data_IF_726260635493
#
_entry.id   IF_726260635493
#
_cell.length_a   1.000
_cell.length_b   1.000
_cell.length_c   1.000
_cell.angle_alpha   90.00
_cell.angle_beta   90.00
_cell.angle_gamma   90.00
#
_symmetry.space_group_name_H-M   'P 1'
#
loop_
_entity.id
_entity.type
_entity.pdbx_description
1 polymer ?
#
# COMPACT_ATOMS: atom_id res chain seq x y z
N UNK A 1 27.30 10.09 4.93
CA UNK A 1 27.34 8.23 4.21
C UNK A 1 27.89 8.44 2.86
N UNK A 2 29.10 7.33 2.64
CA UNK A 2 29.36 6.91 1.12
C UNK A 2 28.46 6.58 0.15
N UNK A 3 28.56 6.53 -1.15
CA UNK A 3 27.69 6.36 -2.09
C UNK A 3 27.08 4.73 -2.14
N UNK A 4 27.94 3.85 -2.22
CA UNK A 4 27.92 2.60 -1.98
C UNK A 4 26.54 2.72 -0.87
N UNK A 5 26.30 3.03 0.45
CA UNK A 5 25.43 2.76 1.39
C UNK A 5 24.16 3.59 1.18
N UNK A 6 24.33 4.58 -0.14
CA UNK A 6 22.70 4.74 -0.45
C UNK A 6 22.13 4.03 -1.56
N UNK A 7 23.61 3.79 -2.87
CA UNK A 7 22.83 2.50 -3.31
C UNK A 7 22.53 1.40 -2.72
N UNK A 8 23.00 0.99 -1.49
CA UNK A 8 22.51 -0.26 -0.97
C UNK A 8 20.87 0.02 -0.69
N UNK A 9 20.77 1.27 0.33
CA UNK A 9 19.23 1.52 0.77
C UNK A 9 18.38 1.49 -0.14
N UNK A 10 18.73 2.01 -1.51
CA UNK A 10 17.74 2.29 -2.89
C UNK A 10 17.49 1.15 -3.20
N UNK A 11 18.32 0.19 -3.37
CA UNK A 11 18.70 -1.49 -3.40
C UNK A 11 17.73 -1.70 -2.63
N UNK A 12 17.75 -2.02 -1.71
CA UNK A 12 17.04 -2.73 -0.62
C UNK A 12 15.44 -2.32 -0.12
N UNK A 13 15.23 -1.21 -0.57
CA UNK A 13 13.52 -0.44 -0.63
C UNK A 13 13.14 -1.13 -1.69
N UNK A 14 13.60 -0.85 -3.07
CA UNK A 14 12.88 -0.87 -4.33
C UNK A 14 12.75 -2.48 -4.83
N UNK A 15 14.62 -3.64 -4.72
CA UNK A 15 14.22 -4.48 -5.27
C UNK A 15 12.97 -5.67 -4.68
N UNK A 16 12.70 -5.44 -3.05
CA UNK A 16 11.85 -6.46 -2.97
C UNK A 16 9.98 -5.88 -2.88
N UNK A 17 9.98 -4.71 -3.37
CA UNK A 17 8.67 -4.14 -3.69
C UNK A 17 8.57 -4.13 -5.56
N UNK A 18 9.59 -4.24 -6.19
CA UNK A 18 9.61 -5.22 -7.39
C UNK A 18 9.04 -6.16 -7.72
N UNK A 19 9.94 -7.37 -6.49
CA UNK A 19 9.55 -8.10 -6.77
C UNK A 19 8.18 -8.69 -6.40
N UNK A 20 7.78 -7.80 -5.52
CA UNK A 20 6.16 -7.95 -4.78
C UNK A 20 5.26 -7.33 -6.46
N UNK A 21 5.88 -6.43 -6.85
CA UNK A 21 4.84 -6.00 -8.01
C UNK A 21 4.68 -7.33 -9.06
N UNK A 22 6.14 -8.06 -9.29
CA UNK A 22 5.58 -8.52 -10.39
C UNK A 22 4.71 -9.80 -9.65
N UNK A 23 4.78 -10.71 -8.32
CA UNK A 23 4.19 -11.13 -8.01
C UNK A 23 2.50 -10.97 -8.10
N UNK A 24 2.19 -9.34 -7.75
CA UNK A 24 0.81 -9.21 -7.52
C UNK A 24 0.43 -8.94 -9.49
N UNK A 25 1.13 -8.75 -9.95
CA UNK A 25 0.79 -8.03 -11.77
C UNK A 25 0.54 -10.14 -12.26
N UNK A 26 0.90 -11.10 -11.64
CA UNK A 26 0.48 -12.54 -12.39
C UNK A 26 -1.38 -13.22 -11.81
N UNK A 27 -2.12 -12.21 -10.55
CA UNK A 27 -3.08 -12.17 -9.85
C UNK A 27 -4.12 -11.45 -11.13
N UNK A 28 -3.27 -10.92 -11.88
CA UNK A 28 -4.59 -10.52 -13.24
C UNK A 28 -3.93 -10.98 -14.16
N UNK A 29 -3.33 -12.64 -14.57
CA UNK A 29 -2.78 -12.57 -15.59
C UNK A 29 -3.60 -12.95 -16.77
N UNK A 30 -4.90 -13.13 -17.18
CA UNK A 30 -5.93 -13.34 -17.97
C UNK A 30 -5.53 -12.40 -18.69
N UNK A 31 -6.09 -11.34 -18.27
CA UNK A 31 -6.33 -9.64 -18.86
C UNK A 31 -5.12 -8.67 -18.40
N UNK A 32 -4.22 -8.71 -18.22
CA UNK A 32 -3.00 -7.77 -17.57
C UNK A 32 -3.05 -6.89 -17.94
N UNK A 33 -3.17 -5.47 -17.14
CA UNK A 33 -2.68 -4.26 -17.32
C UNK A 33 -1.43 -3.55 -18.21
N UNK A 34 -1.43 -2.39 -19.07
CA UNK A 34 -0.95 -2.17 -19.49
C UNK A 34 0.61 -1.70 -18.98
N UNK A 35 1.71 -2.50 -19.09
CA UNK A 35 3.26 -1.80 -18.23
C UNK A 35 3.44 -0.68 -18.58
N UNK A 36 3.25 0.40 -18.82
CA UNK A 36 3.68 1.53 -18.79
C UNK A 36 2.63 2.06 -17.66
N UNK A 37 1.63 1.84 -17.64
CA UNK A 37 0.28 1.97 -16.38
C UNK A 37 0.69 1.49 -15.00
N UNK A 38 1.06 0.69 -15.02
CA UNK A 38 1.68 -0.14 -13.55
C UNK A 38 3.04 0.53 -13.42
N UNK A 39 3.99 1.06 -14.54
CA UNK A 39 5.10 1.96 -14.04
C UNK A 39 4.65 3.18 -13.75
N UNK A 40 3.62 3.66 -13.97
CA UNK A 40 2.90 5.05 -14.08
C UNK A 40 2.44 4.80 -12.35
N UNK A 41 1.72 3.96 -12.14
CA UNK A 41 1.24 3.69 -10.61
C UNK A 41 2.32 3.13 -9.51
N UNK A 42 3.45 3.09 -10.01
CA UNK A 42 4.32 2.74 -9.02
C UNK A 42 5.48 4.06 -9.06
N UNK A 43 5.32 4.37 -10.14
CA UNK A 43 6.09 5.76 -9.48
C UNK A 43 5.25 7.26 -9.16
N UNK A 44 3.90 6.90 -9.28
CA UNK A 44 3.05 7.63 -8.82
C UNK A 44 3.23 7.67 -7.24
N UNK A 45 3.04 6.19 -6.88
CA UNK A 45 3.71 5.78 -5.21
C UNK A 45 4.79 6.34 -4.62
N UNK A 46 5.80 6.41 -5.49
CA UNK A 46 6.97 6.98 -5.28
C UNK A 46 7.12 8.48 -4.77
N UNK A 47 6.56 9.21 -5.64
CA UNK A 47 6.48 10.85 -5.76
C UNK A 47 5.44 10.79 -4.75
N UNK A 48 4.21 10.31 -4.05
CA UNK A 48 3.89 10.21 -2.94
C UNK A 48 4.21 10.50 -1.97
N UNK A 49 5.61 10.19 -1.57
CA UNK A 49 6.41 10.26 -0.55
C UNK A 49 6.84 11.36 0.04
N UNK A 50 7.23 12.13 -1.14
CA UNK A 50 7.40 13.47 -1.30
C UNK A 50 6.80 14.62 -0.52
N UNK A 51 5.23 14.18 -0.99
CA UNK A 51 3.77 15.03 -0.46
C UNK A 51 3.55 14.86 0.89
N UNK A 52 3.90 13.48 1.23
CA UNK A 52 3.40 13.03 2.42
C UNK A 52 4.36 13.43 3.88
N UNK A 53 5.56 13.04 3.40
CA UNK A 53 6.77 14.20 4.68
C UNK A 53 6.62 15.12 5.10
N UNK A 54 6.17 16.23 4.23
CA UNK A 54 6.46 17.24 4.63
C UNK A 54 4.76 18.07 5.33
N UNK A 55 4.12 17.24 5.25
CA UNK A 55 2.49 16.95 5.67
C UNK A 55 2.56 16.21 7.03
N UNK A 56 3.33 15.46 7.28
CA UNK A 56 3.46 14.42 8.11
C UNK A 56 4.45 15.24 9.71
N UNK A 57 5.49 15.70 9.03
CA UNK A 57 6.28 16.97 9.63
C UNK A 57 5.52 17.76 10.40
N UNK A 58 4.64 18.91 9.47
CA UNK A 58 3.90 19.59 9.69
C UNK A 58 2.47 19.03 10.79
N UNK A 59 2.16 18.15 10.82
CA UNK A 59 1.01 17.90 11.76
C UNK A 59 1.30 16.89 13.05
N UNK A 60 2.65 16.15 13.35
CA UNK A 60 3.51 15.82 14.44
C UNK A 60 2.96 17.00 15.33
N UNK A 61 3.61 17.87 15.27
CA UNK A 61 4.39 18.55 16.68
C UNK A 61 2.34 18.89 17.74
N UNK A 62 1.48 19.05 16.64
CA UNK A 62 0.28 19.51 17.20
C UNK A 62 -0.48 17.87 18.31
N UNK A 63 0.30 17.19 17.71
CA UNK A 63 -0.08 15.60 18.71
C UNK A 63 0.57 15.37 19.92
N UNK A 64 0.01 14.92 20.28
CA UNK A 64 0.44 14.86 22.09
C UNK A 64 1.50 13.35 22.24
N UNK A 65 0.69 12.33 21.71
CA UNK A 65 1.35 10.90 22.02
C UNK A 65 1.75 10.62 20.68
N UNK A 66 2.84 9.25 20.80
CA UNK A 66 2.91 8.46 19.44
C UNK A 66 2.37 8.05 18.74
N UNK A 67 1.27 7.49 19.59
CA UNK A 67 0.33 6.77 18.99
C UNK A 67 -0.63 7.90 18.40
N UNK A 68 -1.03 8.64 19.15
CA UNK A 68 -1.63 9.52 17.92
C UNK A 68 -0.75 9.91 16.18
N UNK A 69 0.45 10.68 16.64
CA UNK A 69 1.14 10.62 15.57
C UNK A 69 1.18 9.90 14.55
N UNK A 70 1.45 8.28 14.60
CA UNK A 70 1.48 7.25 13.86
C UNK A 70 0.12 7.21 13.18
N UNK A 71 -0.92 7.19 13.78
CA UNK A 71 -2.71 7.46 13.61
C UNK A 71 -3.00 8.24 12.58
N UNK A 72 -1.98 9.64 12.66
CA UNK A 72 -1.87 10.21 12.33
C UNK A 72 -1.33 10.38 10.35
N UNK A 73 -0.22 10.23 10.54
CA UNK A 73 0.84 9.22 9.67
C UNK A 73 0.19 8.57 8.73
N UNK A 74 -0.47 7.08 9.15
CA UNK A 74 -1.34 6.20 8.43
C UNK A 74 -2.69 6.62 7.85
N UNK A 75 -3.13 7.91 8.30
CA UNK A 75 -4.50 8.82 7.44
C UNK A 75 -3.99 9.48 6.03
N UNK A 76 -2.77 10.45 6.63
CA UNK A 76 -2.03 11.01 5.63
C UNK A 76 -1.95 10.18 4.34
N UNK A 77 -1.04 9.34 4.70
CA UNK A 77 -0.68 8.22 3.72
C UNK A 77 -1.42 7.54 3.13
N UNK A 78 -2.65 7.08 3.03
CA UNK A 78 -3.71 6.04 2.84
C UNK A 78 -4.55 6.75 1.87
N UNK A 79 -4.51 8.26 2.61
CA UNK A 79 -5.25 8.56 1.96
C UNK A 79 -4.50 9.63 0.43
N UNK A 80 -3.53 10.10 0.50
CA UNK A 80 -2.78 10.00 -0.57
C UNK A 80 -2.47 9.20 -1.29
N UNK A 81 -2.33 8.22 -1.51
CA UNK A 81 -1.56 6.89 -1.91
C UNK A 81 -3.01 6.55 -3.01
N UNK A 82 -4.51 7.07 -1.91
CA UNK A 82 -5.70 6.55 -2.69
C UNK A 82 -5.94 7.84 -4.28
N UNK A 83 -5.22 9.20 -3.43
CA UNK A 83 -5.79 10.16 -4.39
C UNK A 83 -4.83 10.15 -5.32
N UNK A 84 -3.23 9.86 -5.18
CA UNK A 84 -2.12 9.62 -6.26
C UNK A 84 -2.77 8.58 -7.43
N UNK A 85 -3.37 7.19 -6.98
CA UNK A 85 -3.74 6.29 -8.41
C UNK A 85 -5.15 7.22 -8.56
N UNK A 86 -6.20 8.25 -7.88
CA UNK A 86 -7.31 8.45 -8.37
C UNK A 86 -6.95 9.23 -9.61
N UNK A 87 -5.95 10.19 -9.39
CA UNK A 87 -5.48 11.32 -10.39
C UNK A 87 -4.42 10.69 -11.60
N UNK A 88 -4.28 9.46 -11.00
CA UNK A 88 -3.04 8.85 -12.13
C UNK A 88 -3.83 7.83 -13.18
N UNK A 89 -4.45 6.44 -12.97
CA UNK A 89 -4.60 5.52 -12.87
C UNK A 89 -5.73 5.14 -12.82
N UNK A 90 -6.81 5.28 -12.04
CA UNK A 90 -7.92 4.86 -11.92
C UNK A 90 -9.26 5.24 -12.67
N UNK A 91 -9.18 6.18 -13.66
CA UNK A 91 -10.26 7.00 -14.44
C UNK A 91 -9.24 6.45 -15.76
N UNK A 92 -8.71 5.69 -16.03
CA UNK A 92 -8.07 5.60 -17.29
C UNK A 92 -8.98 4.58 -18.00
N UNK A 93 -8.68 4.36 -19.33
CA UNK A 93 -10.23 3.27 -20.06
C UNK A 93 -9.50 1.87 -19.66
N UNK A 94 -8.71 1.32 -19.14
CA UNK A 94 -7.83 0.38 -19.57
C UNK A 94 -7.59 0.30 -17.48
N UNK A 95 -8.47 0.97 -16.81
CA UNK A 95 -9.32 0.08 -15.64
C UNK A 95 -10.68 -0.23 -15.52
N UNK A 96 -10.76 -1.52 -16.71
CA UNK A 96 -12.05 -1.98 -17.23
C UNK A 96 -12.62 -3.47 -16.86
N UNK A 97 -11.69 -4.24 -15.62
CA UNK A 97 -12.47 -5.25 -14.71
C UNK A 97 -12.33 -4.74 -13.03
N UNK A 98 -13.22 -5.66 -12.45
CA UNK A 98 -13.19 -5.46 -10.97
C UNK A 98 -11.90 -5.40 -10.37
N UNK A 99 -10.64 -6.33 -10.73
CA UNK A 99 -9.75 -6.32 -10.10
C UNK A 99 -9.03 -5.44 -10.49
N UNK A 100 -8.29 -4.50 -11.60
CA UNK A 100 -7.73 -3.76 -12.11
C UNK A 100 -7.39 -2.55 -11.09
N UNK A 101 -8.55 -2.00 -10.48
CA UNK A 101 -8.51 -1.22 -9.01
C UNK A 101 -7.74 -1.79 -8.27
N UNK A 102 -7.66 -2.88 -7.80
CA UNK A 102 -6.30 -3.70 -6.74
C UNK A 102 -5.31 -3.85 -7.33
N UNK A 103 -4.70 -3.78 -8.66
CA UNK A 103 -3.77 -3.89 -9.11
C UNK A 103 -3.13 -2.50 -8.92
N UNK A 104 -3.83 -2.27 -9.27
CA UNK A 104 -3.27 -0.02 -9.36
C UNK A 104 -3.24 0.13 -7.69
N UNK A 105 -4.00 0.13 -7.21
CA UNK A 105 -3.72 0.39 -5.91
C UNK A 105 -2.44 0.10 -5.42
N UNK A 106 -2.13 -1.39 -5.62
CA UNK A 106 -0.95 -2.61 -4.92
C UNK A 106 0.05 -1.69 -6.04
N UNK A 107 0.04 -1.38 -6.69
CA UNK A 107 1.37 -0.83 -7.79
C UNK A 107 1.92 0.63 -6.75
N UNK A 108 1.04 1.43 -6.84
CA UNK A 108 1.22 2.62 -5.91
C UNK A 108 1.52 2.26 -4.48
N UNK A 109 0.92 1.51 -4.18
CA UNK A 109 1.52 1.19 -2.74
C UNK A 109 3.17 0.79 -2.53
N UNK A 110 3.70 -0.19 -3.07
CA UNK A 110 4.70 -0.97 -3.27
C UNK A 110 5.90 0.44 -4.15
N UNK A 111 5.23 1.12 -5.10
CA UNK A 111 5.69 2.67 -5.51
C UNK A 111 6.33 3.28 -4.00
N UNK A 112 4.96 3.31 -3.25
CA UNK A 112 5.40 4.22 -2.11
C UNK A 112 6.38 3.38 -0.91
N UNK A 113 6.28 2.05 -0.69
CA UNK A 113 6.78 1.56 -0.07
C UNK A 113 8.18 1.25 -0.14
N UNK A 114 8.93 1.39 -1.59
CA UNK A 114 9.87 1.46 -1.87
C UNK A 114 10.88 2.28 -1.52
N UNK A 115 10.18 3.70 -1.99
CA UNK A 115 11.16 5.04 -1.03
C UNK A 115 11.06 5.23 0.28
N UNK A 116 10.39 4.74 0.73
CA UNK A 116 9.77 5.09 2.37
C UNK A 116 10.60 3.89 3.07
N UNK A 117 11.09 2.86 2.43
CA UNK A 117 12.08 1.94 3.13
C UNK A 117 13.63 2.46 2.81
N UNK A 118 13.99 2.95 1.77
CA UNK A 118 15.06 3.16 0.92
C UNK A 118 15.23 4.40 2.07
N UNK A 119 14.24 5.30 2.21
CA UNK A 119 14.47 6.38 3.88
C UNK A 119 14.85 5.85 4.87
N UNK A 120 13.93 4.92 5.46
CA UNK A 120 14.12 4.24 6.28
C UNK A 120 15.89 4.01 6.51
N UNK A 121 16.42 2.88 5.65
CA UNK A 121 17.67 2.72 5.67
C UNK A 121 18.40 4.02 5.61
N UNK A 122 18.38 4.79 5.18
CA UNK A 122 19.24 5.81 5.07
C UNK A 122 18.96 6.94 6.51
N UNK A 123 18.04 6.93 7.32
CA UNK A 123 17.90 7.57 8.65
C UNK A 123 18.66 6.88 9.76
N UNK A 124 19.36 8.00 10.40
CA UNK A 124 19.87 7.75 11.51
C UNK A 124 19.52 7.29 12.53
N UNK A 125 18.23 6.42 12.50
CA UNK A 125 17.42 5.87 13.50
C UNK A 125 17.55 4.21 13.23
N UNK A 126 17.93 3.92 11.85
CA UNK A 126 18.03 2.77 11.61
C UNK A 126 19.45 2.28 12.00
N UNK A 127 20.52 2.79 12.23
CA UNK A 127 21.87 2.84 12.82
C UNK A 127 22.98 3.43 12.52
N UNK A 128 24.00 3.84 13.08
CA UNK A 128 25.15 4.45 12.44
C UNK A 128 25.80 3.93 11.14
N UNK A 129 25.89 2.86 10.84
CA UNK A 129 26.23 2.42 9.21
C UNK A 129 24.98 1.24 8.92
N UNK A 130 25.10 1.32 7.33
CA UNK A 130 24.48 0.25 6.75
C UNK A 130 24.66 -1.64 7.51
N UNK A 131 25.46 -1.40 7.79
CA UNK A 131 26.16 -3.19 8.48
C UNK A 131 25.27 -3.08 9.50
N UNK A 132 24.97 -1.96 10.66
CA UNK A 132 24.35 -2.22 11.92
C UNK A 132 22.64 -2.30 11.49
N UNK A 133 22.30 -1.19 10.14
CA UNK A 133 21.03 -1.11 9.72
C UNK A 133 20.51 -2.48 9.45
N UNK A 134 21.12 -3.42 8.69
CA UNK A 134 20.99 -4.68 8.53
C UNK A 134 20.51 -5.76 9.73
N UNK A 135 21.69 -5.38 10.84
CA UNK A 135 22.02 -6.23 11.48
C UNK A 135 20.93 -5.91 12.72
N UNK A 136 20.77 -4.54 13.04
CA UNK A 136 19.11 -4.44 13.61
C UNK A 136 17.97 -4.15 13.30
N UNK A 137 18.15 -4.39 11.88
CA UNK A 137 17.88 -4.76 11.01
C UNK A 137 16.17 -5.10 10.97
N UNK A 138 15.09 -4.02 11.45
CA UNK A 138 14.00 -4.17 12.48
C UNK A 138 12.98 -4.90 11.83
N UNK A 139 12.80 -6.35 12.05
CA UNK A 139 11.68 -7.18 11.06
C UNK A 139 9.82 -6.13 11.11
N UNK A 140 10.05 -5.10 11.03
CA UNK A 140 9.23 -4.02 11.08
C UNK A 140 9.41 -3.09 9.44
N UNK A 141 10.82 -3.15 9.17
CA UNK A 141 11.23 -3.06 7.60
C UNK A 141 10.35 -3.94 6.62
N UNK A 142 10.39 -5.44 6.69
CA UNK A 142 8.96 -5.93 6.04
C UNK A 142 8.33 -6.40 6.49
N UNK A 143 7.70 -6.25 7.40
CA UNK A 143 6.20 -6.18 7.59
C UNK A 143 5.38 -4.97 7.01
N UNK A 144 6.14 -3.75 7.33
CA UNK A 144 5.78 -1.90 6.06
C UNK A 144 5.10 -2.29 4.94
N UNK A 145 6.36 -2.99 4.20
CA UNK A 145 6.10 -3.50 2.85
C UNK A 145 4.12 -4.10 2.48
N UNK A 146 4.43 -5.66 3.70
CA UNK A 146 3.24 -6.14 3.17
C UNK A 146 1.97 -5.53 3.78
N UNK A 147 2.26 -4.44 4.87
CA UNK A 147 1.27 -3.96 5.09
C UNK A 147 0.60 -2.72 4.13
N UNK A 148 1.49 -1.96 3.56
CA UNK A 148 1.16 -1.28 2.51
C UNK A 148 0.64 -1.57 1.38
N UNK A 149 1.26 -2.77 1.10
CA UNK A 149 0.23 -3.49 -0.04
C UNK A 149 -1.03 -4.01 0.26
N UNK A 150 -1.38 -4.66 1.93
CA UNK A 150 -3.03 -5.13 2.13
C UNK A 150 -3.81 -4.13 2.18
N UNK A 151 -3.13 -2.85 2.97
CA UNK A 151 -4.05 -1.36 3.14
C UNK A 151 -4.64 -1.26 2.17
N UNK A 152 -3.88 -1.10 1.14
CA UNK A 152 -4.05 0.00 -0.32
C UNK A 152 -5.42 -1.06 -1.28
N UNK A 153 -4.67 -2.56 -0.89
CA UNK A 153 -5.24 -3.59 -1.44
C UNK A 153 -6.87 -3.78 -1.21
N UNK A 154 -7.46 -3.23 -0.23
CA UNK A 154 -8.32 -3.06 0.97
C UNK A 154 -9.29 -1.69 -0.07
N UNK A 155 -8.23 -0.62 -0.29
CA UNK A 155 -9.07 0.21 -1.16
C UNK A 155 -9.78 -0.60 -2.64
N UNK A 156 -8.61 -1.27 -3.07
CA UNK A 156 -8.91 -1.69 -4.74
C UNK A 156 -9.87 -2.31 -4.15
N UNK A 157 -10.22 -3.48 -3.29
CA UNK A 157 -11.07 -4.52 -3.59
C UNK A 157 -12.56 -3.92 -2.88
N UNK A 158 -12.79 -2.58 -2.04
CA UNK A 158 -13.86 -2.28 -2.19
C UNK A 158 -14.28 -1.40 -3.74
N UNK A 159 -13.18 -0.44 -4.04
CA UNK A 159 -13.64 -0.13 -5.95
C UNK A 159 -13.87 -1.23 -6.28
N UNK A 160 -13.28 -2.36 -6.47
CA UNK A 160 -13.58 -4.04 -7.36
C UNK A 160 -15.06 -4.18 -6.72
N UNK A 161 -15.60 -4.53 -6.03
CA UNK A 161 -16.61 -4.96 -5.13
C UNK A 161 -17.81 -3.71 -5.27
N UNK A 162 -17.80 -2.64 -6.31
CA UNK A 162 -18.33 -1.37 -6.48
C UNK A 162 -18.46 -1.26 -8.09
N UNK A 163 -17.65 -1.81 -9.01
CA UNK A 163 -17.15 -1.92 -10.10
C UNK A 163 -18.33 -1.96 -11.74
N UNK A 164 -19.38 -2.46 -11.31
CA UNK A 164 -20.65 -1.94 -11.73
C UNK A 164 -21.78 -1.77 -11.24
N UNK A 165 -21.62 -0.95 -10.43
CA UNK A 165 -22.70 0.30 -9.62
C UNK A 165 -22.41 1.39 -9.93
N UNK A 166 -23.26 2.07 -9.20
CA UNK A 166 -23.96 3.46 -9.65
C UNK A 166 -22.64 4.36 -9.26
N UNK A 167 -22.07 5.32 -9.52
CA UNK A 167 -21.18 6.93 -9.04
C UNK A 167 -21.15 7.06 -7.56
N UNK A 168 -22.23 6.66 -7.30
CA UNK A 168 -22.69 7.49 -6.01
C UNK A 168 -22.27 6.23 -5.14
N UNK A 169 -22.64 4.75 -5.67
CA UNK A 169 -22.12 3.53 -4.58
C UNK A 169 -20.47 3.44 -4.79
N UNK A 170 -19.78 3.33 -5.57
CA UNK A 170 -18.40 3.88 -6.05
C UNK A 170 -17.68 4.68 -5.42
N UNK A 171 -18.20 6.16 -4.83
CA UNK A 171 -17.91 6.53 -3.99
C UNK A 171 -17.64 6.67 -2.70
N UNK A 172 -18.96 5.67 -2.32
CA UNK A 172 -19.14 5.30 -0.74
C UNK A 172 -18.52 4.44 -0.55
N UNK A 173 -18.26 3.37 -1.37
CA UNK A 173 -17.25 2.44 -1.33
C UNK A 173 -15.85 2.73 -1.19
N UNK A 174 -15.59 3.39 -2.22
CA UNK A 174 -13.56 4.30 -1.82
C UNK A 174 -13.63 4.59 -0.52
N UNK A 175 -14.81 5.70 0.04
CA UNK A 175 -14.65 6.24 1.42
C UNK A 175 -14.37 5.10 1.96
N UNK A 176 -15.11 4.25 2.74
CA UNK A 176 -15.24 2.94 3.02
C UNK A 176 -13.78 2.43 3.30
N UNK A 177 -13.63 2.38 2.18
CA UNK A 177 -12.43 1.39 1.67
C UNK A 177 -10.61 1.76 2.22
N UNK A 178 -11.01 3.82 2.30
CA UNK A 178 -9.76 4.17 2.81
C UNK A 178 -9.87 4.04 4.23
N UNK A 179 -11.26 4.33 4.52
CA UNK A 179 -11.32 3.79 6.18
C UNK A 179 -10.62 2.71 6.41
N UNK A 180 -10.81 1.43 6.21
CA UNK A 180 -10.56 0.40 6.03
C UNK A 180 -8.92 0.26 6.21
N UNK A 181 -8.26 0.69 5.32
CA UNK A 181 -7.02 0.95 4.89
C UNK A 181 -6.14 1.78 6.09
N UNK A 182 -6.67 2.76 6.64
CA UNK A 182 -6.35 3.82 7.62
C UNK A 182 -6.58 2.98 9.17
N UNK A 183 -7.64 2.20 8.75
CA UNK A 183 -7.50 1.34 10.20
C UNK A 183 -6.71 -0.10 10.30
N UNK A 184 -6.57 -0.35 9.47
CA UNK A 184 -5.59 -1.56 9.34
C UNK A 184 -4.55 -0.98 9.41
N UNK A 185 -3.63 -0.40 8.59
CA UNK A 185 -1.96 0.56 8.69
C UNK A 185 -2.34 0.88 10.28
N UNK A 186 -3.20 1.84 11.31
CA UNK A 186 -2.96 2.32 12.18
C UNK A 186 -3.22 0.85 13.48
N UNK A 187 -4.14 -0.07 13.37
CA UNK A 187 -3.88 -0.54 13.50
C UNK A 187 -2.61 -1.71 13.98
N UNK A 188 -2.04 -2.10 13.17
CA UNK A 188 -0.62 -2.10 12.92
C UNK A 188 0.32 -1.96 13.46
N UNK A 189 0.57 -0.44 13.27
CA UNK A 189 1.85 0.67 13.12
C UNK A 189 1.67 0.65 15.20
N UNK A 190 -0.10 0.33 15.59
CA UNK A 190 -0.43 0.35 17.27
C UNK A 190 0.64 -0.86 17.59
N UNK A 191 0.15 -1.55 16.87
CA UNK A 191 0.70 -3.38 17.23
C UNK A 191 2.05 -3.71 17.32
N UNK A 192 2.97 -3.00 16.65
CA UNK A 192 4.29 -2.57 16.51
C UNK A 192 4.77 -1.49 17.56
N UNK A 193 4.61 -0.99 17.55
CA UNK A 193 5.04 0.28 18.74
C UNK A 193 4.41 -0.34 20.19
N UNK A 194 3.59 -1.00 20.17
CA UNK A 194 3.13 -1.93 21.69
C UNK A 194 3.60 -3.47 21.55
N UNK A 195 4.15 -3.90 21.08
CA UNK A 195 4.87 -5.18 21.05
C UNK A 195 6.28 -5.20 21.13
N UNK A 196 6.81 -6.32 22.11
CA UNK A 196 8.29 -6.68 22.11
C UNK A 196 8.60 -7.16 21.17
N UNK A 197 10.28 -6.88 20.89
CA UNK A 197 10.58 -7.41 19.58
C UNK A 197 10.48 -8.82 19.63
N UNK A 198 11.18 -9.61 20.60
CA UNK A 198 10.60 -11.03 20.39
C UNK A 198 9.54 -11.49 20.08
N UNK A 199 8.11 -10.69 20.34
CA UNK A 199 6.90 -10.95 19.70
C UNK A 199 6.52 -10.48 18.43
N UNK A 200 6.97 -9.98 17.69
CA UNK A 200 6.80 -8.93 16.43
C UNK A 200 6.76 -10.05 15.12
N UNK A 201 7.35 -11.14 15.52
CA UNK A 201 7.40 -11.93 14.08
C UNK A 201 5.62 -12.94 14.69
N UNK A 202 4.91 -12.85 15.76
CA UNK A 202 3.53 -13.05 15.63
C UNK A 202 2.97 -11.81 15.19
N UNK A 203 2.82 -10.41 15.69
CA UNK A 203 2.58 -9.50 14.77
C UNK A 203 2.38 -9.47 13.59
N UNK A 204 3.43 -9.76 12.62
CA UNK A 204 3.75 -9.69 11.13
C UNK A 204 2.99 -11.01 10.81
N UNK A 205 2.66 -12.30 11.50
CA UNK A 205 1.58 -13.18 11.31
C UNK A 205 0.38 -12.52 10.97
N UNK A 206 -0.28 -11.99 11.48
CA UNK A 206 -1.51 -11.48 11.70
C UNK A 206 -1.87 -10.46 9.95
N UNK A 207 -0.74 -9.49 9.84
CA UNK A 207 -0.37 -9.56 8.08
C UNK A 207 -0.72 -10.23 6.94
N UNK A 208 -0.18 -10.83 7.65
CA UNK A 208 -0.05 -12.43 6.74
C UNK A 208 -1.45 -13.36 6.64
N UNK A 209 -1.60 -13.58 7.45
CA UNK A 209 -3.50 -13.59 7.39
C UNK A 209 -4.50 -12.68 6.98
N UNK A 210 -3.80 -11.45 6.98
CA UNK A 210 -4.54 -10.55 5.99
C UNK A 210 -4.52 -10.61 4.47
N UNK A 211 -2.91 -11.03 4.39
CA UNK A 211 -3.10 -11.17 2.83
C UNK A 211 -3.67 -12.69 2.45
N UNK A 212 -3.86 -13.07 3.15
CA UNK A 212 -4.19 -14.64 2.77
C UNK A 212 -5.73 -14.28 2.52
N UNK A 213 -6.28 -13.33 3.32
CA UNK A 213 -7.46 -12.97 3.52
C UNK A 213 -8.39 -12.24 2.37
N UNK A 214 -7.22 -11.72 1.89
CA UNK A 214 -7.29 -10.78 0.53
C UNK A 214 -7.45 -11.14 -0.75
N UNK A 215 -6.26 -12.58 -0.69
CA UNK A 215 -6.16 -13.05 -1.82
C UNK A 215 -7.39 -13.90 -1.77
N UNK A 216 -8.40 -14.71 -1.30
CA UNK A 216 -9.61 -15.07 -1.01
C UNK A 216 -10.26 -14.26 -1.42
N UNK A 217 -10.49 -13.11 -1.03
CA UNK A 217 -11.51 -11.81 -1.78
C UNK A 217 -11.26 -11.89 -3.12
N UNK A 218 -9.86 -11.97 -2.92
CA UNK A 218 -9.76 -11.66 -4.69
C UNK A 218 -10.14 -12.30 -6.05
N UNK A 219 -10.39 -13.69 -5.11
CA UNK A 219 -10.89 -14.72 -6.15
C UNK A 219 -12.29 -14.66 -6.32
N UNK A 220 -12.86 -13.52 -5.50
CA UNK A 220 -14.20 -13.47 -5.40
C UNK A 220 -14.60 -12.21 -6.18
N UNK A 221 -13.70 -10.81 -6.03
CA UNK A 221 -13.69 -9.96 -6.78
C UNK A 221 -13.47 -10.53 -8.34
N UNK A 222 -12.79 -11.03 -8.98
CA UNK A 222 -12.40 -11.58 -10.38
C UNK A 222 -13.41 -11.93 -11.05
N UNK A 223 -14.76 -12.42 -10.08
CA UNK A 223 -16.32 -13.79 -10.67
C UNK A 223 -16.99 -12.07 -10.66
N UNK A 224 -16.98 -10.82 -10.34
CA UNK A 224 -17.88 -9.89 -10.25
C UNK A 224 -18.28 -9.21 -11.76
N UNK A 225 -19.47 -9.45 -12.61
CA UNK A 225 -19.83 -9.84 -13.81
C UNK A 225 -21.16 -8.39 -13.95
N UNK A 226 -21.22 -7.85 -14.77
CA UNK A 226 -22.40 -6.78 -14.75
C UNK A 226 -23.38 -7.73 -14.93
N UNK A 227 -24.58 -7.18 -13.95
CA UNK A 227 -25.91 -7.91 -14.16
C UNK A 227 -26.73 -7.25 -15.19
N UNK A 228 -26.68 -8.68 -16.32
CA UNK A 228 -27.48 -8.17 -17.60
C UNK A 228 -29.05 -7.97 -17.13
N UNK A 229 -29.20 -7.18 -17.64
CA UNK A 229 -30.73 -6.84 -17.14
C UNK A 229 -31.34 -7.44 -18.89
N UNK A 230 -32.58 -8.39 -18.09
CA UNK A 230 -33.24 -9.40 -19.16
C UNK A 230 -34.05 -7.96 -19.58
N UNK A 231 -34.39 -7.54 -20.67
CA UNK A 231 -35.38 -6.59 -21.36
C UNK A 231 -35.95 -7.53 -21.75
N UNK A 232 -37.27 -8.23 -20.96
CA UNK A 232 -38.27 -8.87 -21.88
C UNK A 232 -39.19 -8.04 -22.67
N UNK A 233 -38.99 -8.42 -23.70
CA UNK A 233 -39.74 -7.34 -24.98
C UNK A 233 -41.24 -8.07 -24.82
#
# INVERSE_FOLDING_TARGET
MDYVSIAAAFAGGILPALAWLWFWRREDAPHPEPRRLIALAFAAGMITVALVIPVQKFVAPFLMTTTAIFTAWSVIEEVFKYLMARITVLWRREDDEPIDPVIYMVAVALGFAAVENALFLLSPLAGSTFLQTLETGNLRFIGATLLHVLSSAAIGVALGLSFYKSKAAKRMYAFFGVILAILLHSAFNFLILNTPEEHLLRTFGFVWIGLIVLLAVLEYVKRIHPKVKKIFS
#
